data_IF_134239686945
#
_entry.id   IF_134239686945
#
_cell.length_a   1.000
_cell.length_b   1.000
_cell.length_c   1.000
_cell.angle_alpha   90.00
_cell.angle_beta   90.00
_cell.angle_gamma   90.00
#
_symmetry.space_group_name_H-M   'P 1'
#
loop_
_entity.id
_entity.type
_entity.pdbx_description
1 polymer ?
#
# COMPACT_ATOMS: atom_id res chain seq x y z
N UNK A 1 6.14 9.08 19.50
CA UNK A 1 5.34 9.00 18.81
C UNK A 1 4.72 10.46 18.21
N UNK A 2 4.19 10.60 16.61
CA UNK A 2 3.86 11.69 16.60
C UNK A 2 2.60 12.31 16.53
N UNK A 3 1.91 12.41 18.30
CA UNK A 3 0.95 12.55 18.04
C UNK A 3 0.09 13.66 17.77
N UNK A 4 -0.86 14.01 17.01
CA UNK A 4 -1.22 15.36 16.17
C UNK A 4 -0.77 15.30 15.07
N UNK A 5 0.22 14.80 14.36
CA UNK A 5 1.20 15.59 13.01
C UNK A 5 0.70 13.69 11.82
N UNK A 6 -0.43 14.55 11.24
CA UNK A 6 -1.24 13.63 10.08
C UNK A 6 -0.26 13.94 8.82
N UNK A 7 0.14 12.81 7.91
CA UNK A 7 0.20 12.99 6.28
C UNK A 7 -1.17 13.19 6.14
N UNK A 8 -1.21 14.25 4.75
CA UNK A 8 -1.87 14.35 3.67
C UNK A 8 -2.26 13.45 2.94
N UNK A 9 -1.36 12.59 2.85
CA UNK A 9 -1.27 11.36 1.70
C UNK A 9 -0.79 10.10 2.48
N UNK A 10 -0.93 9.10 1.37
CA UNK A 10 -0.07 7.77 2.37
C UNK A 10 1.34 7.83 2.14
N UNK A 11 1.59 7.09 3.21
CA UNK A 11 3.54 7.14 2.87
C UNK A 11 4.36 5.61 3.34
N UNK A 12 3.32 4.56 2.75
CA UNK A 12 3.37 3.31 2.86
C UNK A 12 4.47 2.87 2.02
N UNK A 13 5.18 3.45 1.41
CA UNK A 13 5.40 3.72 -0.02
C UNK A 13 6.89 2.20 -0.16
N UNK A 14 7.35 1.81 1.10
CA UNK A 14 7.86 0.59 0.94
C UNK A 14 7.02 -0.67 1.39
N UNK A 15 6.09 -0.96 1.66
CA UNK A 15 5.26 -1.55 1.84
C UNK A 15 4.47 -1.69 0.30
N UNK A 16 3.69 -0.62 -0.19
CA UNK A 16 3.25 -0.80 -1.55
C UNK A 16 4.43 -1.49 -2.39
N UNK A 17 5.76 -1.13 -2.55
CA UNK A 17 6.87 -1.74 -3.56
C UNK A 17 7.15 -3.53 -2.71
N UNK A 18 6.59 -3.86 -2.05
CA UNK A 18 7.36 -4.70 -1.21
C UNK A 18 5.82 -5.87 -1.42
N UNK A 19 5.08 -5.52 -1.30
CA UNK A 19 3.25 -6.20 -1.85
C UNK A 19 3.42 -6.14 -3.53
N UNK A 20 4.11 -5.37 -3.78
CA UNK A 20 3.86 -5.66 -5.28
C UNK A 20 4.83 -6.36 -5.92
N UNK A 21 6.33 -6.51 -5.56
CA UNK A 21 7.13 -7.37 -5.85
C UNK A 21 6.80 -8.79 -5.29
N UNK A 22 6.26 -8.92 -3.92
CA UNK A 22 6.20 -10.07 -3.63
C UNK A 22 4.83 -10.89 -4.03
N UNK A 23 3.99 -10.32 -4.69
CA UNK A 23 2.70 -11.00 -5.41
C UNK A 23 3.18 -11.44 -6.88
N UNK A 24 3.69 -10.44 -7.54
CA UNK A 24 4.57 -10.61 -9.10
C UNK A 24 5.79 -11.92 -8.47
N UNK A 25 6.41 -12.56 -7.80
CA UNK A 25 7.30 -13.44 -7.51
C UNK A 25 6.45 -14.82 -6.99
N UNK A 26 5.54 -14.45 -6.79
CA UNK A 26 4.37 -15.66 -5.98
C UNK A 26 3.22 -16.47 -7.29
N UNK A 27 3.13 -14.72 -8.27
CA UNK A 27 2.24 -15.50 -9.37
C UNK A 27 2.69 -15.32 -10.62
N UNK A 28 3.92 -15.05 -10.71
CA UNK A 28 4.44 -14.43 -12.11
C UNK A 28 3.71 -13.35 -12.70
N UNK A 29 2.73 -12.57 -11.83
CA UNK A 29 1.79 -11.64 -12.52
C UNK A 29 2.02 -10.43 -11.83
N UNK A 30 2.64 -9.48 -13.04
CA UNK A 30 2.76 -8.00 -12.50
C UNK A 30 0.89 -7.25 -11.92
N UNK A 31 0.85 -6.69 -10.86
CA UNK A 31 -0.38 -6.56 -10.08
C UNK A 31 0.02 -5.39 -9.77
N UNK A 32 -0.78 -3.71 -10.11
CA UNK A 32 -0.79 -2.59 -9.59
C UNK A 32 -1.42 -2.72 -7.69
N UNK A 33 -0.57 -2.15 -7.04
CA UNK A 33 -0.57 -2.17 -5.69
C UNK A 33 -0.77 -0.67 -5.28
N UNK A 34 -1.92 0.04 -4.49
CA UNK A 34 -1.85 0.75 -3.55
C UNK A 34 -2.37 1.32 -2.27
N UNK A 35 -1.55 1.65 -1.77
CA UNK A 35 -2.70 2.15 -0.57
C UNK A 35 -3.43 3.50 -0.53
N UNK A 36 -4.48 2.59 0.28
CA UNK A 36 -6.11 3.59 -0.02
C UNK A 36 -6.15 4.25 1.09
N UNK A 37 -5.88 3.62 2.19
CA UNK A 37 -6.14 3.94 3.95
C UNK A 37 -4.72 4.26 4.79
N UNK A 38 -4.45 5.23 5.61
CA UNK A 38 -3.22 4.82 5.72
C UNK A 38 -3.02 5.57 7.46
N UNK A 39 -2.68 4.69 8.38
CA UNK A 39 -2.93 5.39 9.68
C UNK A 39 -2.09 6.55 9.95
N UNK A 40 -0.64 6.62 9.16
CA UNK A 40 -0.39 8.45 9.12
C UNK A 40 -1.33 9.59 9.14
N UNK A 41 -2.08 9.10 8.12
CA UNK A 41 -3.49 9.73 7.81
C UNK A 41 -4.96 9.99 9.04
N UNK A 42 -4.52 9.12 9.88
CA UNK A 42 -5.36 9.14 11.05
C UNK A 42 -6.60 8.27 10.72
N UNK A 43 -6.28 7.38 9.58
CA UNK A 43 -7.42 6.02 9.70
C UNK A 43 -6.60 4.69 10.90
N UNK A 44 -7.91 3.93 11.10
CA UNK A 44 -7.49 2.65 12.11
C UNK A 44 -6.13 1.76 11.30
N UNK A 45 -6.06 1.50 10.55
CA UNK A 45 -5.61 0.51 9.58
C UNK A 45 -4.79 1.38 8.48
N UNK A 46 -3.50 0.16 7.49
CA UNK A 46 -3.33 0.63 6.76
C UNK A 46 -4.03 -0.40 5.61
N UNK A 47 -4.45 0.25 4.24
CA UNK A 47 -4.99 -0.69 4.04
C UNK A 47 -4.73 -0.46 2.02
N UNK A 48 -4.22 -1.68 1.43
CA UNK A 48 -3.59 -1.86 0.31
C UNK A 48 -4.53 -2.24 -0.77
N UNK A 49 -5.12 -1.90 -1.80
CA UNK A 49 -5.60 -2.13 -2.88
C UNK A 49 -5.02 -2.77 -3.98
N UNK A 50 -4.86 -4.67 -4.44
CA UNK A 50 -4.42 -4.86 -5.46
C UNK A 50 -5.58 -4.89 -6.45
N UNK A 51 -4.76 -4.38 -7.16
CA UNK A 51 -5.78 -4.52 -8.96
C UNK A 51 -5.29 -5.65 -9.58
N UNK A 52 -5.61 -6.83 -10.31
CA UNK A 52 -5.56 -7.15 -11.10
C UNK A 52 -5.13 -7.20 -12.42
N UNK A 53 -4.16 -6.98 -12.84
CA UNK A 53 -3.65 -6.74 -14.36
C UNK A 53 -4.47 -8.14 -15.35
N UNK A 54 -5.32 -7.86 -16.17
CA UNK A 54 -5.82 -9.15 -17.15
C UNK A 54 -4.34 -8.92 -18.36
N UNK A 55 -4.30 -10.27 -17.94
CA UNK A 55 -3.14 -10.98 -19.00
C UNK A 55 -3.61 -10.30 -20.65
#
# INVERSE_FOLDING_TARGET
ESEGVHSEKPVCNIYVGMIEYSIEWITGHHHDVKEIECRAMGHPADVFRISKQKE
#
